data_IF_192193517453
#
_entry.id   IF_192193517453
#
_cell.length_a   1.000
_cell.length_b   1.000
_cell.length_c   1.000
_cell.angle_alpha   90.00
_cell.angle_beta   90.00
_cell.angle_gamma   90.00
#
_symmetry.space_group_name_H-M   'P 1'
#
loop_
_entity.id
_entity.type
_entity.pdbx_description
1 polymer ?
#
# COMPACT_ATOMS: atom_id res chain seq x y z
N UNK A 1 -22.13 11.20 -0.57
CA UNK A 1 -21.51 10.20 0.63
C UNK A 1 -22.97 10.03 1.63
N UNK A 2 -22.57 8.45 2.06
CA UNK A 2 -23.32 8.19 3.45
C UNK A 2 -22.50 8.73 4.41
N UNK A 3 -23.26 9.04 5.65
CA UNK A 3 -23.28 9.96 6.87
C UNK A 3 -21.79 8.98 7.71
N UNK A 4 -20.83 9.66 7.55
CA UNK A 4 -19.91 9.06 8.80
C UNK A 4 -20.49 9.27 10.16
N UNK A 5 -20.79 8.20 11.20
CA UNK A 5 -21.71 8.51 12.34
C UNK A 5 -20.54 8.86 13.62
N UNK A 6 -19.16 8.64 13.56
CA UNK A 6 -18.02 8.43 14.10
C UNK A 6 -16.48 7.90 12.89
N UNK A 7 -15.81 8.91 13.82
CA UNK A 7 -14.17 8.95 13.72
C UNK A 7 -13.22 7.51 13.81
N UNK A 8 -12.77 6.86 12.88
CA UNK A 8 -11.95 5.81 13.28
C UNK A 8 -10.60 6.49 13.68
N UNK A 9 -10.13 5.39 14.43
CA UNK A 9 -8.31 6.09 15.02
C UNK A 9 -7.98 4.31 14.89
N UNK A 10 -6.47 4.35 14.67
CA UNK A 10 -5.65 4.02 14.65
C UNK A 10 -4.35 3.53 15.75
N UNK A 11 -4.94 2.80 16.55
CA UNK A 11 -4.09 2.56 17.56
C UNK A 11 -2.73 1.20 18.01
N UNK A 12 -2.62 0.71 16.72
CA UNK A 12 -1.25 -0.60 16.57
C UNK A 12 -1.64 -1.40 15.45
N UNK A 13 -0.15 -1.83 15.36
CA UNK A 13 -0.06 -2.54 14.33
C UNK A 13 1.50 -3.56 14.25
N UNK A 14 1.08 -4.18 13.29
CA UNK A 14 2.36 -5.00 13.09
C UNK A 14 2.88 -5.74 11.56
N UNK A 15 3.75 -5.64 11.67
CA UNK A 15 4.14 -6.14 10.21
C UNK A 15 5.07 -7.58 10.63
N UNK A 16 5.10 -8.48 9.98
CA UNK A 16 6.26 -9.45 9.75
C UNK A 16 7.45 -9.58 9.28
N UNK A 17 8.51 -9.33 9.99
CA UNK A 17 10.20 -9.24 9.49
C UNK A 17 10.06 -9.85 7.84
N UNK A 18 10.90 -8.91 7.66
CA UNK A 18 11.98 -9.83 6.47
C UNK A 18 12.52 -11.21 6.53
N UNK A 19 12.46 -12.13 5.57
CA UNK A 19 13.27 -13.18 5.82
C UNK A 19 12.49 -14.56 7.03
N UNK A 20 11.53 -14.06 6.58
CA UNK A 20 10.51 -15.21 7.41
C UNK A 20 10.62 -16.76 6.35
N UNK A 21 10.55 -18.05 7.55
CA UNK A 21 10.96 -19.39 7.55
C UNK A 21 10.22 -19.73 5.92
N UNK A 22 10.87 -20.20 5.35
CA UNK A 22 10.15 -21.20 4.10
C UNK A 22 8.92 -21.86 4.17
N UNK A 23 9.21 -22.77 5.75
CA UNK A 23 8.51 -23.81 6.06
C UNK A 23 7.55 -23.28 6.89
N UNK A 24 7.17 -21.71 7.05
CA UNK A 24 6.22 -20.88 7.99
C UNK A 24 5.03 -21.47 6.72
N UNK A 25 3.95 -21.83 7.61
CA UNK A 25 2.50 -21.30 6.42
C UNK A 25 2.06 -19.90 6.43
N UNK A 26 0.97 -19.87 5.63
CA UNK A 26 0.23 -18.60 5.77
C UNK A 26 -0.53 -18.40 6.91
N UNK A 27 -0.54 -19.72 7.87
CA UNK A 27 -1.65 -19.48 9.06
C UNK A 27 -0.60 -18.70 9.99
N UNK A 28 0.58 -19.53 9.97
CA UNK A 28 1.53 -19.12 10.98
C UNK A 28 1.74 -17.15 10.98
N UNK A 29 2.11 -17.05 9.91
CA UNK A 29 2.17 -15.09 9.59
C UNK A 29 1.29 -14.37 9.59
N UNK A 30 0.00 -15.22 9.44
CA UNK A 30 -1.08 -14.27 9.30
C UNK A 30 -1.51 -14.32 11.27
N UNK A 31 -1.15 -15.29 12.11
CA UNK A 31 -1.21 -15.49 13.31
C UNK A 31 -0.53 -14.19 13.80
N UNK A 32 1.07 -14.66 13.87
CA UNK A 32 2.14 -14.00 14.18
C UNK A 32 1.98 -12.39 13.54
N UNK A 33 1.06 -11.97 12.99
CA UNK A 33 0.95 -10.41 12.40
C UNK A 33 -0.62 -9.64 13.22
N UNK A 34 -1.42 -10.54 13.59
CA UNK A 34 -2.40 -10.34 14.23
C UNK A 34 -2.22 -10.12 15.79
N UNK A 35 -1.15 -11.45 16.22
CA UNK A 35 -0.90 -11.24 17.85
C UNK A 35 -0.52 -10.08 17.88
N UNK A 36 0.64 -9.73 17.11
CA UNK A 36 1.96 -8.84 17.57
C UNK A 36 0.82 -7.31 17.47
N UNK A 37 0.11 -7.57 16.53
CA UNK A 37 -1.08 -6.11 16.34
C UNK A 37 -1.73 -5.50 17.17
N UNK A 38 -2.40 -6.79 17.93
CA UNK A 38 -3.16 -6.73 19.38
C UNK A 38 -2.74 -6.45 20.54
N UNK A 39 -1.55 -6.89 20.58
CA UNK A 39 -0.32 -6.60 21.70
C UNK A 39 0.34 -5.24 21.57
N UNK A 40 1.15 -4.81 20.06
CA UNK A 40 1.06 -3.45 19.93
C UNK A 40 -0.11 -2.10 20.48
N UNK A 41 -1.38 -2.78 20.17
CA UNK A 41 -2.58 -1.54 20.79
C UNK A 41 -2.83 -1.84 22.14
N UNK A 42 -2.79 -3.18 23.08
CA UNK A 42 -3.06 -3.52 24.17
C UNK A 42 -4.50 -3.68 24.20
N UNK A 43 -4.72 -4.55 22.85
CA UNK A 43 -6.66 -4.94 22.80
C UNK A 43 -6.16 -6.26 23.05
N UNK A 44 -7.44 -6.62 23.93
CA UNK A 44 -7.67 -8.27 24.21
C UNK A 44 -8.53 -8.97 23.44
N UNK A 45 -8.48 -9.80 22.97
CA UNK A 45 -8.74 -10.41 21.81
C UNK A 45 -10.51 -10.65 21.92
N UNK A 46 -10.89 -10.62 22.81
CA UNK A 46 -12.21 -10.93 23.16
C UNK A 46 -12.82 -9.65 22.62
N UNK A 47 -12.59 -8.66 22.58
CA UNK A 47 -12.75 -7.26 22.54
C UNK A 47 -13.00 -6.70 20.94
N UNK A 48 -11.97 -7.57 20.28
CA UNK A 48 -12.45 -7.53 18.63
C UNK A 48 -13.84 -8.63 17.95
N UNK A 49 -14.23 -7.31 17.12
CA UNK A 49 -15.51 -7.45 16.74
C UNK A 49 -15.60 -8.43 15.23
N UNK A 50 -14.42 -7.96 14.99
CA UNK A 50 -14.52 -8.16 13.13
C UNK A 50 -12.94 -8.36 13.11
N UNK A 51 -12.90 -9.15 12.28
CA UNK A 51 -11.35 -9.04 11.24
C UNK A 51 -11.35 -8.91 10.04
N UNK A 52 -11.27 -7.73 9.24
CA UNK A 52 -11.39 -7.58 7.56
C UNK A 52 -10.13 -8.09 7.24
N UNK A 53 -9.58 -9.21 6.68
CA UNK A 53 -8.50 -9.80 5.73
C UNK A 53 -8.81 -9.89 4.39
N UNK A 54 -7.67 -9.02 3.68
CA UNK A 54 -7.21 -10.03 2.50
C UNK A 54 -7.04 -11.30 2.18
N UNK A 55 -7.57 -12.07 1.36
CA UNK A 55 -6.89 -12.92 1.15
C UNK A 55 -6.13 -13.44 -0.70
N UNK A 56 -5.68 -14.24 -0.72
CA UNK A 56 -5.37 -15.07 -2.08
C UNK A 56 -5.73 -16.53 -2.34
N UNK A 57 -6.72 -16.19 -3.09
CA UNK A 57 -7.55 -17.58 -3.29
C UNK A 57 -6.10 -18.61 -3.76
N UNK A 58 -5.12 -18.70 -4.13
CA UNK A 58 -4.13 -19.34 -4.64
C UNK A 58 -3.65 -19.78 -3.07
N UNK A 59 -3.56 -19.26 -2.24
CA UNK A 59 -3.06 -18.91 -0.83
C UNK A 59 -3.94 -20.24 -0.09
N UNK A 60 -5.23 -19.61 -0.42
CA UNK A 60 -6.20 -20.68 0.70
C UNK A 60 -6.59 -21.89 -0.16
N UNK A 61 -7.00 -21.43 -1.43
CA UNK A 61 -7.81 -22.32 -2.36
C UNK A 61 -9.28 -22.61 -2.18
N UNK A 62 -9.90 -21.93 -1.31
CA UNK A 62 -10.92 -22.54 -0.56
C UNK A 62 -12.10 -21.89 -1.11
N UNK A 63 -13.20 -21.92 -1.36
CA UNK A 63 -14.84 -21.04 -1.86
C UNK A 63 -15.28 -20.49 -0.46
N UNK A 64 -14.54 -20.40 0.71
CA UNK A 64 -15.05 -20.28 2.44
C UNK A 64 -13.71 -20.01 3.05
N UNK A 65 -12.92 -19.08 2.72
CA UNK A 65 -11.97 -18.35 3.59
C UNK A 65 -12.12 -18.26 4.77
N UNK A 66 -13.37 -17.74 5.72
CA UNK A 66 -13.15 -17.17 6.85
C UNK A 66 -13.12 -17.37 7.67
N UNK A 67 -14.15 -18.82 7.41
CA UNK A 67 -13.68 -19.65 8.52
C UNK A 67 -12.00 -20.66 8.81
N UNK A 68 -12.02 -20.56 7.71
CA UNK A 68 -10.30 -21.13 8.01
C UNK A 68 -8.99 -20.14 9.12
N UNK A 69 -9.20 -18.67 7.95
CA UNK A 69 -8.64 -17.80 8.45
C UNK A 69 -8.91 -17.33 10.04
N UNK A 70 -10.41 -17.24 10.81
CA UNK A 70 -10.90 -17.41 12.22
C UNK A 70 -10.11 -18.60 12.95
N UNK A 71 -10.39 -19.89 12.41
CA UNK A 71 -9.38 -21.24 12.88
C UNK A 71 -8.25 -20.53 13.22
N UNK A 72 -7.33 -20.43 12.08
CA UNK A 72 -6.00 -19.77 12.25
C UNK A 72 -5.05 -18.77 13.34
N UNK A 73 -6.64 -18.11 13.39
CA UNK A 73 -5.92 -16.91 14.10
C UNK A 73 -6.64 -17.29 15.54
N UNK A 74 -7.07 -18.34 15.81
CA UNK A 74 -7.68 -18.83 17.16
C UNK A 74 -8.72 -18.14 17.54
N UNK A 75 -9.75 -17.26 16.62
CA UNK A 75 -10.37 -16.87 17.64
C UNK A 75 -11.98 -16.98 17.16
N UNK A 76 -11.99 -18.30 16.83
CA UNK A 76 -13.40 -18.45 16.71
C UNK A 76 -14.69 -18.15 17.94
N UNK A 77 -15.79 -18.29 17.40
CA UNK A 77 -16.64 -17.88 16.21
C UNK A 77 -16.76 -16.37 16.00
N UNK A 78 -15.52 -16.08 15.96
CA UNK A 78 -16.32 -13.89 15.47
C UNK A 78 -15.67 -14.70 14.31
N UNK A 79 -16.38 -13.05 13.87
CA UNK A 79 -16.39 -13.33 12.24
C UNK A 79 -15.32 -12.60 11.64
N UNK A 80 -14.65 -12.91 10.24
CA UNK A 80 -13.76 -12.81 8.92
C UNK A 80 -14.77 -12.34 8.41
N UNK A 81 -14.35 -11.36 7.28
CA UNK A 81 -14.60 -10.84 6.20
C UNK A 81 -13.68 -10.88 5.21
N UNK A 82 -13.17 -11.91 4.12
CA UNK A 82 -12.23 -12.02 3.46
C UNK A 82 -12.60 -11.20 2.17
N UNK A 83 -11.48 -10.35 1.80
CA UNK A 83 -11.75 -9.50 0.58
C UNK A 83 -10.06 -9.90 -0.55
N UNK A 84 -10.52 -9.67 -1.61
CA UNK A 84 -9.92 -10.18 -2.77
C UNK A 84 -9.47 -9.07 -3.84
N UNK A 85 -8.60 -8.21 -4.19
CA UNK A 85 -8.34 -7.36 -4.86
C UNK A 85 -6.54 -6.87 -5.45
N UNK A 86 -6.16 -8.43 -5.82
CA UNK A 86 -4.50 -8.48 -6.28
C UNK A 86 -3.81 -7.45 -4.66
N UNK A 87 -3.23 -6.69 -5.56
CA UNK A 87 -2.06 -5.64 -4.31
C UNK A 87 -2.91 -4.85 -3.57
N UNK A 88 -4.08 -4.26 -3.85
CA UNK A 88 -4.32 -3.16 -3.23
C UNK A 88 -5.57 -4.52 -2.05
N UNK A 89 -5.57 -5.39 -2.17
CA UNK A 89 -6.69 -6.26 -1.27
C UNK A 89 -6.71 -6.00 0.18
N UNK A 90 -5.58 -5.82 0.45
CA UNK A 90 -5.52 -4.84 2.20
C UNK A 90 -5.81 -3.60 2.26
N UNK A 91 -6.14 -2.92 1.72
CA UNK A 91 -6.28 -1.38 1.00
C UNK A 91 -7.58 -1.45 1.36
N UNK A 92 -8.78 -2.68 0.66
CA UNK A 92 -9.89 -2.63 0.57
C UNK A 92 -10.34 -3.50 2.00
N UNK A 93 -9.79 -4.46 2.36
CA UNK A 93 -9.57 -4.88 3.69
C UNK A 93 -9.85 -3.64 5.08
N UNK A 94 -8.41 -3.14 4.72
CA UNK A 94 -8.86 -1.90 5.96
C UNK A 94 -10.13 -0.60 5.41
N UNK A 95 -10.28 -0.83 3.96
CA UNK A 95 -11.83 -0.11 3.96
C UNK A 95 -12.86 -0.62 4.74
N UNK A 96 -12.94 -1.90 3.97
CA UNK A 96 -13.78 -2.76 5.39
C UNK A 96 -14.29 -2.56 6.30
N UNK A 97 -13.13 -2.33 7.28
CA UNK A 97 -12.56 -2.46 8.48
C UNK A 97 -12.59 -0.86 9.36
N UNK A 98 -12.73 0.19 8.18
CA UNK A 98 -12.87 1.63 8.49
C UNK A 98 -14.35 1.79 8.59
N UNK A 99 -15.41 1.03 7.65
CA UNK A 99 -16.35 1.10 7.43
C UNK A 99 -17.75 0.40 8.55
N UNK A 100 -17.14 -0.84 9.00
CA UNK A 100 -17.37 -1.18 10.02
C UNK A 100 -17.53 -0.05 11.40
N UNK A 101 -16.47 0.59 12.13
CA UNK A 101 -16.36 1.38 12.40
C UNK A 101 -17.62 2.56 12.39
N UNK A 102 -17.40 3.59 11.12
CA UNK A 102 -17.69 4.51 10.90
C UNK A 102 -19.67 4.53 10.59
N UNK A 103 -19.73 3.28 10.58
CA UNK A 103 -21.01 3.26 10.76
C UNK A 103 -21.64 3.01 11.97
N UNK A 104 -20.37 2.64 12.84
CA UNK A 104 -21.04 2.39 14.37
C UNK A 104 -21.47 0.94 14.91
N UNK A 105 -21.44 0.00 13.90
CA UNK A 105 -21.48 -1.27 13.88
C UNK A 105 -20.33 -1.51 14.34
N UNK A 106 -18.92 -1.57 14.43
CA UNK A 106 -17.88 -2.15 15.29
C UNK A 106 -17.41 -1.76 16.53
N UNK A 107 -16.43 -1.70 17.66
CA UNK A 107 -16.22 -0.97 18.10
C UNK A 107 -14.58 -1.18 18.02
N UNK A 108 -14.34 -2.22 17.82
CA UNK A 108 -12.73 -2.70 17.68
C UNK A 108 -12.78 -3.70 16.43
N UNK A 109 -11.93 -3.62 15.51
CA UNK A 109 -12.34 -3.92 14.28
C UNK A 109 -10.34 -4.55 13.64
N UNK A 110 -9.86 -5.09 13.15
CA UNK A 110 -8.51 -5.71 13.14
C UNK A 110 -8.42 -5.93 11.38
N UNK A 111 -7.64 -5.13 10.84
CA UNK A 111 -7.58 -5.58 9.21
C UNK A 111 -6.47 -6.03 9.16
N UNK A 112 -6.36 -7.11 8.03
CA UNK A 112 -5.11 -8.41 8.14
C UNK A 112 -4.35 -8.47 6.96
N UNK A 113 -3.95 -8.83 6.55
CA UNK A 113 -3.40 -8.77 4.98
C UNK A 113 -2.30 -9.70 5.63
N UNK A 114 -2.29 -11.14 4.35
CA UNK A 114 -1.12 -12.34 4.44
C UNK A 114 -0.60 -12.09 2.64
N UNK A 115 0.42 -12.60 2.44
CA UNK A 115 0.55 -13.31 1.46
C UNK A 115 2.37 -13.71 1.23
N UNK A 116 1.87 -15.25 0.59
CA UNK A 116 3.26 -15.66 0.23
C UNK A 116 3.61 -16.11 -1.13
N UNK A 117 4.56 -14.77 -1.56
CA UNK A 117 4.72 -15.11 -3.45
C UNK A 117 5.96 -16.02 -3.35
N UNK A 118 6.42 -15.94 -2.88
CA UNK A 118 7.82 -17.37 -2.38
C UNK A 118 7.12 -18.63 -3.15
N UNK A 119 6.33 -19.25 -2.77
CA UNK A 119 5.49 -20.85 -2.72
C UNK A 119 4.99 -21.25 -3.87
N UNK A 120 4.45 -20.34 -4.72
CA UNK A 120 4.32 -20.25 -6.46
C UNK A 120 5.51 -20.13 -7.47
N UNK A 121 4.83 -20.35 -8.59
CA UNK A 121 5.64 -19.21 -9.85
C UNK A 121 4.61 -18.13 -9.78
N UNK A 122 5.09 -16.82 -8.62
CA UNK A 122 4.67 -15.99 -8.18
C UNK A 122 4.64 -14.88 -9.44
N UNK A 123 5.57 -15.67 -10.63
CA UNK A 123 4.88 -14.65 -11.98
C UNK A 123 3.94 -15.39 -12.72
N UNK A 124 3.56 -16.59 -12.63
CA UNK A 124 2.44 -17.07 -12.91
C UNK A 124 1.13 -16.53 -12.43
N UNK A 125 1.31 -16.53 -11.09
CA UNK A 125 -0.02 -16.28 -9.97
C UNK A 125 -0.30 -15.09 -10.35
N UNK A 126 0.99 -13.60 -10.51
CA UNK A 126 1.03 -12.36 -10.85
C UNK A 126 0.30 -12.03 -12.57
N UNK A 127 0.72 -13.00 -13.22
CA UNK A 127 0.34 -12.81 -14.45
C UNK A 127 -1.14 -13.06 -15.27
N UNK A 128 -1.74 -13.63 -13.63
CA UNK A 128 -3.11 -14.22 -14.31
C UNK A 128 -3.93 -12.87 -13.27
N UNK A 129 -3.39 -12.54 -12.64
CA UNK A 129 -4.24 -11.25 -11.63
C UNK A 129 -4.33 -10.11 -12.13
N UNK A 130 -5.62 -9.79 -12.43
CA UNK A 130 -6.34 -8.49 -13.05
C UNK A 130 -5.96 -8.09 -14.74
N UNK A 131 -5.64 -9.50 -15.09
CA UNK A 131 -5.80 -9.16 -16.72
C UNK A 131 -7.49 -10.09 -16.95
N UNK A 132 -8.09 -9.36 -18.16
CA UNK A 132 -9.30 -10.51 -18.78
C UNK A 132 -8.50 -11.56 -19.28
N UNK A 133 -9.33 -12.94 -18.64
CA UNK A 133 -8.34 -13.90 -18.85
C UNK A 133 -8.66 -14.60 -20.51
N UNK A 134 -10.18 -13.93 -20.88
CA UNK A 134 -10.47 -14.59 -22.14
C UNK A 134 -10.00 -13.43 -22.98
N UNK A 135 -9.19 -12.62 -23.03
CA UNK A 135 -8.52 -11.57 -23.71
C UNK A 135 -7.20 -11.28 -23.81
N UNK A 136 -6.78 -10.36 -22.93
CA UNK A 136 -5.42 -10.06 -22.32
C UNK A 136 -4.42 -11.26 -22.04
N UNK A 137 -4.74 -12.21 -21.17
CA UNK A 137 -4.13 -13.22 -20.64
C UNK A 137 -3.63 -14.07 -21.84
N UNK A 138 -4.46 -14.40 -22.81
CA UNK A 138 -4.32 -15.26 -24.20
C UNK A 138 -3.69 -14.50 -25.10
N UNK A 139 -3.65 -13.26 -25.14
CA UNK A 139 -2.81 -12.89 -25.84
C UNK A 139 -1.41 -12.88 -25.04
N UNK A 140 -1.27 -13.24 -24.19
CA UNK A 140 0.45 -12.96 -23.33
C UNK A 140 0.37 -11.93 -22.95
N UNK A 141 -0.22 -10.85 -22.72
CA UNK A 141 -0.11 -9.38 -21.61
C UNK A 141 -0.03 -9.73 -20.46
N UNK A 142 0.79 -9.79 -19.91
CA UNK A 142 1.29 -9.62 -18.23
C UNK A 142 0.86 -8.41 -17.29
N UNK A 143 0.78 -8.43 -16.32
CA UNK A 143 0.98 -7.19 -15.37
C UNK A 143 2.30 -6.06 -15.56
N UNK A 144 3.46 -6.90 -15.62
CA UNK A 144 4.43 -6.69 -16.11
C UNK A 144 4.97 -6.05 -17.83
N UNK A 145 3.68 -6.20 -18.20
CA UNK A 145 3.85 -5.78 -19.63
C UNK A 145 3.05 -4.54 -19.71
N UNK A 146 1.73 -4.43 -18.53
CA UNK A 146 1.45 -2.89 -18.59
C UNK A 146 2.02 -1.86 -17.76
N UNK A 147 2.77 -2.43 -16.95
CA UNK A 147 3.93 -1.86 -16.20
C UNK A 147 4.52 -0.88 -16.70
N UNK A 148 5.50 -1.86 -17.85
CA UNK A 148 6.51 -1.27 -18.61
C UNK A 148 5.55 -0.42 -20.12
N UNK A 149 4.57 -0.64 -20.15
CA UNK A 149 4.33 0.20 -21.30
C UNK A 149 3.35 1.49 -20.81
N UNK A 150 3.24 1.86 -19.42
CA UNK A 150 3.08 2.98 -18.95
C UNK A 150 4.27 3.77 -18.41
N UNK A 151 4.97 2.67 -18.34
CA UNK A 151 6.68 3.36 -17.60
C UNK A 151 7.46 4.23 -19.13
N UNK A 152 7.06 3.38 -19.86
CA UNK A 152 7.37 4.07 -21.74
C UNK A 152 6.71 5.14 -22.32
N UNK A 153 5.29 5.09 -21.50
CA UNK A 153 4.60 6.08 -22.16
C UNK A 153 5.13 7.45 -21.35
N UNK A 154 5.23 7.34 -20.17
CA UNK A 154 5.33 8.82 -19.36
C UNK A 154 6.83 9.37 -19.70
N UNK A 155 7.83 8.04 -19.41
CA UNK A 155 9.08 8.80 -19.74
C UNK A 155 9.09 9.52 -21.34
N UNK A 156 8.43 9.07 -21.94
CA UNK A 156 8.05 9.83 -23.43
C UNK A 156 7.57 10.84 -23.68
N UNK A 157 6.02 10.96 -22.83
CA UNK A 157 5.66 11.89 -22.68
C UNK A 157 6.06 13.50 -21.91
N UNK A 158 6.81 12.92 -21.29
CA UNK A 158 7.53 14.22 -19.97
C UNK A 158 9.08 13.95 -20.08
N UNK A 159 9.47 13.75 -20.75
CA UNK A 159 11.03 13.34 -20.79
C UNK A 159 11.84 13.31 -19.58
N UNK A 160 11.17 11.97 -19.21
CA UNK A 160 11.93 11.72 -17.52
C UNK A 160 12.89 11.18 -17.90
N UNK A 161 13.72 11.56 -16.77
CA UNK A 161 15.39 11.07 -16.76
C UNK A 161 16.13 9.85 -16.14
N UNK A 162 16.29 9.44 -16.31
CA UNK A 162 17.35 8.00 -15.66
C UNK A 162 18.05 8.66 -14.44
N UNK A 163 18.52 9.71 -13.91
CA UNK A 163 18.54 10.59 -13.28
C UNK A 163 17.60 10.58 -12.04
N UNK A 164 16.76 11.03 -12.24
CA UNK A 164 15.47 11.19 -11.51
C UNK A 164 14.99 9.87 -10.76
N UNK A 165 15.05 8.17 -12.10
CA UNK A 165 14.11 7.34 -11.62
C UNK A 165 15.37 6.57 -10.63
N UNK A 166 16.80 6.65 -11.07
CA UNK A 166 17.89 6.25 -10.28
C UNK A 166 17.84 7.05 -8.93
N UNK A 167 17.48 8.46 -8.59
CA UNK A 167 17.62 8.86 -7.28
C UNK A 167 16.28 8.96 -6.80
N UNK A 168 15.12 8.50 -7.27
CA UNK A 168 14.08 7.94 -6.80
C UNK A 168 14.19 6.18 -6.06
N UNK A 169 15.04 5.48 -6.86
CA UNK A 169 15.64 3.97 -6.08
C UNK A 169 17.11 4.50 -4.90
N UNK A 170 17.38 4.98 -5.59
CA UNK A 170 19.00 5.22 -4.42
C UNK A 170 18.15 5.69 -3.18
N UNK A 171 17.20 7.08 -2.87
CA UNK A 171 16.38 7.22 -1.98
C UNK A 171 15.52 5.67 -0.87
N UNK A 172 14.65 5.51 -1.91
CA UNK A 172 14.50 4.10 -1.43
C UNK A 172 15.30 2.96 -0.38
N UNK A 173 16.49 3.08 -1.23
CA UNK A 173 17.42 2.16 -0.44
C UNK A 173 17.79 3.00 0.60
N UNK A 174 18.42 3.61 0.99
CA UNK A 174 18.68 4.59 1.98
C UNK A 174 17.41 4.68 3.27
N UNK A 175 16.13 4.64 2.99
CA UNK A 175 15.69 4.25 4.04
C UNK A 175 15.18 2.98 4.31
N UNK A 176 15.38 2.16 3.11
CA UNK A 176 15.81 0.43 3.65
C UNK A 176 16.74 0.43 4.31
N UNK A 177 17.76 0.44 4.08
CA UNK A 177 19.11 0.36 5.14
C UNK A 177 18.92 0.55 6.63
N UNK A 178 17.95 1.47 6.65
CA UNK A 178 17.69 1.77 8.41
C UNK A 178 16.54 1.92 9.12
N UNK A 179 15.83 0.53 8.02
CA UNK A 179 13.91 0.10 8.22
C UNK A 179 14.49 -1.46 8.52
N UNK A 180 15.11 -1.74 9.96
CA UNK A 180 14.96 -3.69 10.24
C UNK A 180 13.97 -4.55 9.50
N UNK A 181 12.38 -3.69 9.08
CA UNK A 181 11.90 -4.20 8.43
C UNK A 181 11.99 -4.86 7.06
N UNK A 182 12.69 -4.08 6.22
CA UNK A 182 12.87 -3.58 5.33
C UNK A 182 13.84 -5.09 4.81
N UNK A 183 13.31 -5.22 3.30
CA UNK A 183 13.97 -6.50 2.86
C UNK A 183 15.53 -6.39 2.40
N UNK A 184 15.51 -5.20 2.01
CA UNK A 184 16.96 -4.83 1.78
C UNK A 184 17.86 -4.26 2.78
N UNK A 185 17.95 -4.26 3.91
CA UNK A 185 17.65 -3.78 5.54
C UNK A 185 19.52 -4.36 5.19
N UNK A 186 19.64 -5.75 5.01
CA UNK A 186 21.13 -6.12 5.31
C UNK A 186 22.30 -5.57 4.57
N UNK A 187 21.96 -5.79 2.91
CA UNK A 187 22.11 -5.69 1.72
C UNK A 187 22.88 -4.17 1.61
N UNK A 188 24.34 -4.25 0.91
CA UNK A 188 24.81 -3.07 0.41
C UNK A 188 24.08 -1.82 0.00
N UNK A 189 24.42 -0.74 0.05
CA UNK A 189 23.79 0.42 0.09
C UNK A 189 24.69 0.39 -1.65
N UNK A 190 23.45 1.06 -2.96
CA UNK A 190 24.03 0.95 -3.89
C UNK A 190 24.45 2.44 -4.58
N UNK A 191 25.28 2.26 -5.47
CA UNK A 191 26.05 3.77 -6.23
C UNK A 191 24.49 4.54 -6.89
N UNK A 192 24.52 5.59 -6.58
CA UNK A 192 23.85 6.49 -7.46
C UNK A 192 23.95 6.63 -8.97
N UNK A 193 25.40 6.36 -9.46
CA UNK A 193 25.97 6.58 -10.44
C UNK A 193 25.44 4.41 -11.34
N UNK A 194 25.41 3.96 -10.52
CA UNK A 194 24.73 2.61 -10.93
C UNK A 194 23.43 3.13 -11.38
N UNK A 195 22.40 2.77 -10.81
CA UNK A 195 21.25 2.95 -10.36
C UNK A 195 20.79 4.18 -11.48
N UNK A 196 21.75 4.80 -11.70
CA UNK A 196 20.87 5.97 -12.92
C UNK A 196 21.70 5.54 -14.82
N UNK A 197 22.32 4.84 -14.30
CA UNK A 197 22.92 4.04 -15.34
C UNK A 197 21.81 3.15 -16.69
N UNK A 198 22.30 3.40 -17.76
CA UNK A 198 21.07 2.50 -19.20
C UNK A 198 21.64 1.52 -19.35
N UNK A 199 21.23 0.82 -18.26
CA UNK A 199 21.68 -0.78 -18.06
C UNK A 199 20.58 -1.76 -17.98
N UNK A 200 20.44 -3.19 -18.29
CA UNK A 200 19.52 -3.74 -17.28
C UNK A 200 19.28 -4.31 -16.45
N UNK A 201 20.71 -3.88 -15.12
CA UNK A 201 20.80 -4.11 -14.10
C UNK A 201 20.50 -2.84 -13.14
N UNK A 202 20.83 -1.82 -14.11
CA UNK A 202 19.90 -0.39 -13.27
C UNK A 202 18.18 -0.08 -13.35
N UNK A 203 17.95 -0.86 -14.60
CA UNK A 203 16.76 -0.70 -14.83
C UNK A 203 15.70 -1.77 -13.74
N UNK A 204 16.48 -3.03 -13.68
CA UNK A 204 15.73 -3.76 -12.40
C UNK A 204 16.17 -3.36 -11.44
N UNK A 205 17.13 -2.49 -10.94
CA UNK A 205 17.21 -2.22 -9.30
C UNK A 205 16.12 -0.62 -9.63
N UNK A 206 15.44 -0.07 -10.58
CA UNK A 206 14.53 0.87 -10.40
C UNK A 206 12.64 0.45 -10.25
N UNK A 207 13.30 -1.30 -9.96
CA UNK A 207 11.77 -1.79 -9.73
C UNK A 207 11.55 -2.52 -8.52
N UNK A 208 10.59 -2.68 -8.00
CA UNK A 208 10.29 -3.81 -6.67
C UNK A 208 10.73 -4.89 -6.70
N UNK A 209 11.42 -5.03 -5.70
CA UNK A 209 12.59 -6.32 -4.60
C UNK A 209 11.17 -6.94 -4.26
N UNK A 210 11.14 -8.27 -4.92
CA UNK A 210 10.25 -9.18 -3.99
C UNK A 210 10.32 -9.50 -2.50
N UNK A 211 9.60 -9.41 -1.73
CA UNK A 211 9.56 -9.62 -0.10
C UNK A 211 9.46 -11.22 0.16
N UNK A 212 9.05 -11.42 -0.46
CA UNK A 212 8.17 -13.23 -0.63
C UNK A 212 7.04 -13.26 0.95
N UNK A 213 7.49 -14.17 1.67
CA UNK A 213 6.53 -14.19 2.52
C UNK A 213 6.28 -13.08 3.24
N UNK A 214 4.92 -12.61 3.63
CA UNK A 214 4.57 -11.35 4.36
C UNK A 214 2.84 -11.17 5.24
N UNK A 215 3.25 -10.57 6.52
CA UNK A 215 1.81 -10.30 6.64
C UNK A 215 1.93 -9.74 7.57
N UNK A 216 0.64 -8.54 7.84
CA UNK A 216 0.24 -6.92 8.23
C UNK A 216 -0.98 -6.99 9.20
N UNK A 217 -0.87 -6.14 10.24
CA UNK A 217 -2.43 -6.14 10.97
C UNK A 217 -2.06 -4.68 11.34
N UNK A 218 -3.65 -4.36 11.22
CA UNK A 218 -4.15 -2.90 12.18
C UNK A 218 -5.24 -2.69 12.86
N UNK A 219 -4.89 -2.15 13.86
CA UNK A 219 -6.50 -2.67 15.06
C UNK A 219 -6.67 -1.31 14.85
N UNK A 220 -8.35 -0.96 14.42
CA UNK A 220 -9.21 0.28 14.57
C UNK A 220 -9.84 0.13 15.28
N UNK A 221 -10.42 1.66 16.01
CA UNK A 221 -11.10 1.59 16.65
C UNK A 221 -11.89 2.73 16.78
N UNK A 222 -13.52 3.09 17.11
CA UNK A 222 -13.84 4.22 17.51
C UNK A 222 -13.69 5.12 18.20
N UNK A 223 -13.67 6.52 17.74
CA UNK A 223 -12.53 7.72 18.83
C UNK A 223 -13.37 7.48 20.05
N UNK A 224 -14.51 7.37 20.56
CA UNK A 224 -15.54 7.02 21.55
C UNK A 224 -14.92 6.35 22.86
N UNK A 225 -14.64 5.06 22.22
CA UNK A 225 -13.25 4.07 22.65
C UNK A 225 -12.27 4.24 22.44
N UNK A 226 -11.52 4.60 22.17
CA UNK A 226 -9.75 4.77 21.73
C UNK A 226 -9.23 4.94 23.31
N UNK A 227 -9.47 6.03 24.13
CA UNK A 227 -9.40 6.04 25.40
C UNK A 227 -9.02 4.89 26.20
N UNK A 228 -10.00 3.83 25.60
CA UNK A 228 -9.55 2.46 26.80
C UNK A 228 -8.44 2.11 26.32
N UNK A 229 -7.77 2.25 25.33
CA UNK A 229 -6.67 1.27 24.69
C UNK A 229 -5.44 2.23 24.79
N UNK A 230 -5.09 3.40 24.18
CA UNK A 230 -4.55 4.27 24.29
C UNK A 230 -4.45 5.91 24.53
N UNK A 231 -3.08 6.62 24.63
CA UNK A 231 -3.36 8.10 24.61
C UNK A 231 -2.72 8.85 23.53
N UNK A 232 -2.55 8.07 22.76
CA UNK A 232 -1.60 8.74 21.57
C UNK A 232 -2.86 7.66 20.33
N UNK A 233 -4.12 8.21 20.38
CA UNK A 233 -4.87 7.44 18.88
C UNK A 233 -4.01 8.38 17.65
N UNK A 234 -4.28 7.56 16.49
CA UNK A 234 -3.65 8.14 14.81
C UNK A 234 -5.47 8.14 14.16
N UNK A 235 -5.75 9.07 14.01
CA UNK A 235 -7.15 9.03 13.11
C UNK A 235 -6.45 8.66 11.83
N UNK A 236 -7.36 7.79 11.26
CA UNK A 236 -7.12 7.03 9.52
C UNK A 236 -8.63 7.54 9.10
N UNK A 237 -8.38 7.85 7.85
CA UNK A 237 -9.65 7.44 6.83
C UNK A 237 -9.06 7.20 5.45
N UNK A 238 -10.01 6.38 5.20
CA UNK A 238 -9.74 5.29 3.62
C UNK A 238 -10.87 5.79 2.36
N UNK A 239 -10.21 6.22 1.73
CA UNK A 239 -10.83 5.94 -0.08
C UNK A 239 -10.58 5.46 -0.68
N UNK A 240 -11.34 4.39 -2.05
CA UNK A 240 -10.50 4.00 -3.59
C UNK A 240 -11.86 4.55 -4.45
N UNK A 241 -10.62 4.34 -5.40
CA UNK A 241 -12.10 4.83 -6.73
C UNK A 241 -11.68 3.26 -8.09
N UNK A 242 -12.73 3.26 -8.88
CA UNK A 242 -12.51 1.16 -9.45
C UNK A 242 -12.44 2.17 -10.77
N UNK A 243 -11.36 1.83 -11.79
CA UNK A 243 -11.59 1.95 -13.34
C UNK A 243 -11.45 0.82 -13.94
N UNK A 244 -12.28 1.26 -15.40
CA UNK A 244 -11.90 0.03 -16.47
C UNK A 244 -10.14 -0.16 -16.39
N UNK A 245 -10.13 -1.08 -16.92
CA UNK A 245 -8.53 -2.09 -17.37
C UNK A 245 -8.30 -1.18 -19.01
N UNK A 246 -7.44 -0.94 -19.17
CA UNK A 246 -6.75 -0.51 -20.44
C UNK A 246 -7.84 -0.54 -21.24
N UNK A 247 -7.42 -2.27 -21.52
CA UNK A 247 -7.59 -3.05 -22.63
C UNK A 247 -9.10 -3.72 -22.83
N UNK A 248 -9.46 -3.32 -21.64
CA UNK A 248 -11.01 -4.12 -21.19
C UNK A 248 -11.94 -3.30 -22.33
N UNK A 249 -11.75 -2.20 -22.69
CA UNK A 249 -12.23 -0.65 -23.41
C UNK A 249 -12.80 -1.48 -25.06
N UNK A 250 -12.17 -2.52 -25.45
CA UNK A 250 -12.39 -3.12 -26.17
C UNK A 250 -13.95 -3.63 -26.45
N UNK A 251 -14.51 -3.95 -25.41
CA UNK A 251 -15.73 -4.55 -25.38
C UNK A 251 -16.68 -3.62 -24.57
N UNK A 252 -16.27 -2.78 -24.01
CA UNK A 252 -16.92 -1.27 -23.07
C UNK A 252 -18.03 -1.11 -24.22
N UNK A 253 -19.53 -1.26 -23.99
CA UNK A 253 -20.11 -0.17 -24.39
C UNK A 253 -19.70 1.44 -24.04
N UNK A 254 -19.79 2.53 -25.19
CA UNK A 254 -19.14 3.74 -24.62
C UNK A 254 -20.12 4.30 -23.01
N UNK A 255 -19.40 4.30 -22.06
CA UNK A 255 -20.12 4.84 -21.39
C UNK A 255 -20.06 6.51 -21.44
N UNK A 256 -21.27 7.03 -21.50
CA UNK A 256 -21.41 8.24 -21.76
C UNK A 256 -20.51 9.59 -20.65
N UNK A 257 -19.22 9.92 -21.00
CA UNK A 257 -18.84 10.48 -20.33
C UNK A 257 -16.90 9.98 -19.86
N UNK A 258 -17.27 8.80 -20.42
CA UNK A 258 -15.44 8.24 -20.32
C UNK A 258 -14.63 8.81 -21.16
N UNK A 259 -13.53 9.38 -20.80
CA UNK A 259 -12.69 9.78 -21.68
C UNK A 259 -11.88 9.18 -22.07
N UNK A 260 -11.02 9.00 -23.29
CA UNK A 260 -9.78 8.88 -23.72
C UNK A 260 -8.64 8.50 -22.60
N UNK A 261 -8.19 7.31 -22.36
CA UNK A 261 -7.76 6.87 -20.99
C UNK A 261 -6.35 6.94 -20.96
N UNK A 262 -5.31 8.43 -21.03
CA UNK A 262 -4.13 8.71 -20.88
C UNK A 262 -2.95 7.56 -19.94
N UNK A 263 -2.05 6.83 -20.55
CA UNK A 263 -1.67 5.79 -19.49
C UNK A 263 -0.36 6.32 -18.99
N UNK A 264 -0.43 7.40 -19.30
CA UNK A 264 0.89 8.50 -18.63
C UNK A 264 0.02 9.03 -17.28
N UNK A 265 -1.10 8.62 -16.62
CA UNK A 265 -1.41 9.56 -15.66
C UNK A 265 -2.38 8.56 -14.81
N UNK A 266 -2.63 8.61 -13.62
CA UNK A 266 -3.36 8.08 -12.99
C UNK A 266 -4.72 8.86 -11.97
N UNK A 267 -5.83 8.88 -13.33
CA UNK A 267 -7.13 9.37 -12.62
C UNK A 267 -8.09 8.73 -11.98
N UNK A 268 -7.60 7.56 -11.46
CA UNK A 268 -8.03 6.81 -10.55
C UNK A 268 -7.74 7.13 -9.46
N UNK A 269 -5.94 7.13 -8.69
CA UNK A 269 -5.77 7.62 -7.85
C UNK A 269 -5.57 8.99 -7.51
N UNK A 270 -5.74 9.96 -8.45
CA UNK A 270 -6.47 11.37 -8.52
C UNK A 270 -7.90 11.57 -7.53
N UNK A 271 -8.85 10.60 -8.14
CA UNK A 271 -10.07 10.43 -7.84
C UNK A 271 -10.24 10.07 -6.21
N UNK A 272 -9.57 8.95 -5.69
CA UNK A 272 -9.15 8.28 -4.35
C UNK A 272 -9.06 9.09 -3.73
N UNK A 273 -7.41 9.91 -4.25
CA UNK A 273 -6.85 11.09 -3.30
C UNK A 273 -7.76 12.39 -3.01
N UNK A 274 -8.78 12.78 -3.81
CA UNK A 274 -9.55 13.62 -3.65
C UNK A 274 -10.74 13.33 -2.38
N UNK A 275 -11.25 12.11 -2.84
CA UNK A 275 -12.19 11.41 -1.45
C UNK A 275 -11.53 11.26 -0.64
N UNK A 276 -10.32 10.93 -0.06
CA UNK A 276 -9.87 10.40 0.97
C UNK A 276 -9.48 11.58 1.68
N UNK A 277 -8.90 12.72 1.07
CA UNK A 277 -8.78 13.94 1.37
C UNK A 277 -9.99 14.75 2.37
N UNK A 278 -11.26 14.77 1.32
CA UNK A 278 -12.84 15.44 1.61
C UNK A 278 -12.92 14.93 2.92
N UNK A 279 -12.62 13.48 3.41
CA UNK A 279 -13.27 12.34 4.15
C UNK A 279 -12.62 12.68 5.32
N UNK A 280 -11.08 12.77 5.48
CA UNK A 280 -10.41 13.17 6.30
C UNK A 280 -10.69 14.66 6.71
N UNK A 281 -10.33 15.56 5.74
CA UNK A 281 -11.30 16.84 6.06
C UNK A 281 -9.52 17.84 6.42
N UNK A 282 -8.70 17.32 5.23
CA UNK A 282 -7.50 18.00 5.18
C UNK A 282 -7.06 18.83 3.49
N UNK A 283 -6.08 19.31 3.39
CA UNK A 283 -5.70 19.90 2.31
C UNK A 283 -4.25 19.27 2.16
N UNK A 284 -3.93 19.19 0.61
CA UNK A 284 -2.97 18.73 -0.01
C UNK A 284 -1.51 19.41 0.57
N UNK A 285 -1.73 20.89 1.07
CA UNK A 285 -1.00 21.42 1.80
C UNK A 285 -0.01 20.90 3.31
N UNK A 286 -1.59 20.29 3.54
CA UNK A 286 -1.22 19.98 5.47
C UNK A 286 -0.51 18.73 5.02
N UNK A 287 -0.24 18.01 3.85
CA UNK A 287 0.47 16.62 3.92
C UNK A 287 1.84 16.70 3.89
N UNK A 288 2.58 16.05 5.13
CA UNK A 288 3.69 16.38 5.25
C UNK A 288 4.93 14.97 5.19
N UNK A 289 4.14 14.02 4.89
CA UNK A 289 5.19 12.71 4.54
C UNK A 289 3.89 11.91 3.99
N UNK A 290 4.45 11.31 2.77
CA UNK A 290 3.70 10.31 1.74
C UNK A 290 4.59 8.83 1.73
N UNK A 291 3.50 8.06 1.70
CA UNK A 291 3.85 6.86 1.07
C UNK A 291 3.84 6.19 0.18
N UNK A 292 4.15 6.31 -1.40
CA UNK A 292 3.31 5.67 -2.32
C UNK A 292 3.47 4.24 -2.39
N UNK A 293 2.70 3.51 -2.97
CA UNK A 293 2.94 2.55 -4.18
C UNK A 293 3.80 2.50 -5.15
N UNK A 294 5.43 2.23 -5.09
CA UNK A 294 6.29 2.14 -6.40
C UNK A 294 6.30 1.02 -6.93
N UNK A 295 6.09 0.51 -7.56
CA UNK A 295 6.50 -1.18 -8.62
C UNK A 295 7.44 -0.63 -9.33
N UNK A 296 7.66 0.89 -9.73
CA UNK A 296 8.98 1.11 -10.50
C UNK A 296 9.17 2.64 -10.27
N UNK A 297 10.09 3.05 -10.53
CA UNK A 297 10.70 4.98 -9.94
C UNK A 297 9.43 5.21 -10.55
N UNK A 298 9.41 5.61 -11.81
CA UNK A 298 8.43 5.93 -12.63
C UNK A 298 7.21 6.28 -12.54
N UNK A 299 6.39 4.61 -12.10
CA UNK A 299 4.81 4.82 -11.20
C UNK A 299 5.00 5.59 -10.06
N UNK A 300 6.09 5.90 -9.02
CA UNK A 300 6.29 6.61 -7.69
C UNK A 300 5.85 8.05 -7.96
N UNK A 301 6.60 8.07 -9.07
CA UNK A 301 6.80 9.91 -9.69
C UNK A 301 5.37 10.18 -10.28
N UNK A 302 4.72 9.20 -10.89
CA UNK A 302 3.24 9.47 -10.92
C UNK A 302 2.17 9.24 -10.12
N UNK A 303 2.50 8.89 -9.33
CA UNK A 303 1.84 8.88 -7.48
C UNK A 303 1.82 10.29 -6.94
N UNK A 304 3.48 10.88 -6.96
CA UNK A 304 3.32 12.24 -6.54
C UNK A 304 2.54 13.10 -6.81
N UNK A 305 2.25 13.11 -8.32
CA UNK A 305 1.62 14.38 -9.23
C UNK A 305 0.24 13.86 -9.02
N UNK A 306 -0.45 12.52 -9.42
CA UNK A 306 -2.05 12.06 -8.72
C UNK A 306 -2.52 12.56 -7.14
N UNK A 307 -1.53 12.55 -6.61
CA UNK A 307 -1.93 13.54 -4.98
C UNK A 307 -1.67 14.24 -5.27
N UNK A 308 -1.57 15.15 -6.30
CA UNK A 308 -0.88 16.91 -6.61
C UNK A 308 -0.32 17.43 -5.36
N UNK A 309 1.07 17.17 -5.15
CA UNK A 309 2.39 17.11 -4.65
C UNK A 309 2.88 17.84 -5.41
N UNK A 310 2.85 17.82 -7.04
CA UNK A 310 3.02 18.58 -7.84
C UNK A 310 2.54 18.28 -9.27
N UNK A 311 2.32 19.23 -10.01
CA UNK A 311 2.20 18.91 -11.51
C UNK A 311 2.23 17.68 -12.19
N UNK A 312 1.63 17.54 -12.98
CA UNK A 312 1.83 16.58 -13.93
C UNK A 312 2.56 16.92 -14.95
N UNK A 313 3.62 15.51 -15.00
CA UNK A 313 4.89 15.55 -15.82
C UNK A 313 6.32 16.43 -14.89
N UNK A 314 5.69 16.85 -13.75
CA UNK A 314 6.89 17.64 -12.87
C UNK A 314 7.28 16.27 -11.25
N UNK A 315 6.84 15.17 -11.42
CA UNK A 315 7.19 14.13 -10.68
C UNK A 315 9.14 14.06 -10.75
N UNK A 316 9.67 13.99 -11.52
CA UNK A 316 11.06 14.20 -11.55
C UNK A 316 12.05 15.80 -10.97
N UNK A 317 10.84 16.72 -11.32
CA UNK A 317 11.02 17.90 -11.15
C UNK A 317 11.73 18.17 -9.37
N UNK A 318 10.59 17.04 -8.97
CA UNK A 318 10.34 17.09 -7.21
C UNK A 318 11.20 16.30 -6.62
N UNK A 319 11.42 14.92 -7.72
CA UNK A 319 12.72 14.06 -7.07
C UNK A 319 14.27 14.89 -7.05
N UNK A 320 14.73 15.54 -8.30
CA UNK A 320 16.11 16.29 -8.54
C UNK A 320 16.08 17.33 -7.50
N UNK A 321 15.36 18.13 -7.09
CA UNK A 321 15.24 18.77 -5.80
C UNK A 321 15.37 18.23 -4.13
N UNK A 322 15.48 17.47 -4.21
CA UNK A 322 15.14 16.64 -2.74
C UNK A 322 14.21 16.68 -2.33
N UNK A 323 13.46 16.26 -2.84
CA UNK A 323 11.89 15.80 -2.69
C UNK A 323 11.84 14.26 -1.53
N UNK A 324 12.56 13.94 -1.80
CA UNK A 324 12.50 12.21 -1.22
C UNK A 324 13.18 12.76 -0.02
N UNK A 325 14.32 13.26 0.39
CA UNK A 325 14.75 13.43 1.39
C UNK A 325 14.27 13.99 3.23
N UNK A 326 15.01 13.76 3.73
CA UNK A 326 14.28 13.98 5.74
C UNK A 326 13.73 15.60 5.81
N UNK A 327 14.60 16.31 4.97
CA UNK A 327 14.65 17.83 5.28
C UNK A 327 13.84 18.44 3.76
N UNK A 328 13.28 17.52 3.49
CA UNK A 328 11.67 17.93 2.37
C UNK A 328 10.52 18.70 2.70
N UNK A 329 9.89 19.50 2.60
CA UNK A 329 8.75 19.40 3.35
C UNK A 329 7.67 18.02 3.42
N UNK A 330 7.60 17.44 2.45
CA UNK A 330 7.09 16.22 2.89
C UNK A 330 7.90 15.10 2.11
N UNK A 331 8.67 14.43 2.87
CA UNK A 331 9.77 12.95 2.70
C UNK A 331 8.45 11.85 1.92
N UNK A 332 9.57 10.98 1.27
CA UNK A 332 8.55 10.22 0.22
C UNK A 332 8.93 8.81 0.57
N UNK A 333 8.52 7.59 0.73
CA UNK A 333 9.03 6.50 0.80
C UNK A 333 9.68 6.49 2.19
N UNK A 334 9.43 6.93 2.75
CA UNK A 334 10.73 6.78 4.82
C UNK A 334 10.46 5.20 5.09
N UNK A 335 9.57 4.32 4.59
CA UNK A 335 9.59 2.99 4.61
C UNK A 335 10.62 2.08 3.87
N UNK A 336 11.01 2.58 2.23
CA UNK A 336 11.89 2.10 1.97
C UNK A 336 11.33 1.57 0.39
N UNK A 337 9.90 2.36 0.46
CA UNK A 337 9.13 1.89 -0.53
C UNK A 337 8.78 0.57 -1.30
N UNK A 338 7.90 0.26 -2.23
CA UNK A 338 8.17 -1.06 -2.79
C UNK A 338 9.62 -1.30 -3.53
N UNK A 339 10.29 -0.36 -3.91
CA UNK A 339 11.66 -0.63 -4.94
C UNK A 339 12.77 -1.43 -3.73
N UNK A 340 12.46 -1.14 -2.30
CA UNK A 340 13.52 -1.59 -1.35
C UNK A 340 12.98 -2.13 0.25
N UNK A 341 12.12 -1.72 0.60
CA UNK A 341 11.33 -2.22 1.38
C UNK A 341 11.00 -3.83 1.14
N UNK A 342 10.72 -4.06 -0.50
CA UNK A 342 9.99 -5.28 -0.80
C UNK A 342 8.55 -5.05 -0.77
N UNK A 343 7.82 -5.07 -2.38
CA UNK A 343 6.37 -5.44 -2.79
C UNK A 343 6.17 -6.68 -1.81
N UNK A 344 5.24 -6.62 -1.48
CA UNK A 344 4.53 -8.04 -0.81
C UNK A 344 3.24 -8.31 -1.05
N UNK A 345 3.20 -7.95 -2.14
CA UNK A 345 1.70 -7.95 -2.62
C UNK A 345 0.69 -8.10 -1.89
N UNK A 346 -0.51 -8.54 -1.90
CA UNK A 346 -1.54 -8.36 -0.74
C UNK A 346 -1.02 -8.71 0.49
N UNK A 347 0.11 -8.96 1.25
CA UNK A 347 0.45 -9.05 2.33
C UNK A 347 0.42 -7.58 3.12
N UNK A 348 1.40 -6.66 2.60
CA UNK A 348 1.79 -5.77 3.36
C UNK A 348 1.68 -4.42 2.30
N UNK A 349 1.64 -4.17 1.22
CA UNK A 349 1.52 -3.11 0.01
C UNK A 349 1.11 -1.71 0.35
N UNK A 350 -0.37 -1.95 1.30
CA UNK A 350 -0.59 -0.72 1.67
C UNK A 350 -0.79 -0.52 2.90
N UNK A 351 -0.90 -2.16 4.16
CA UNK A 351 -0.14 -1.67 5.29
C UNK A 351 0.82 -0.90 5.74
N UNK A 352 2.01 -1.71 4.62
CA UNK A 352 3.29 -0.83 5.31
C UNK A 352 3.58 0.17 4.91
N UNK A 353 2.78 1.25 4.33
CA UNK A 353 2.91 2.72 4.24
C UNK A 353 1.98 3.25 5.55
N UNK A 354 0.66 2.69 5.63
CA UNK A 354 -0.01 2.91 6.64
C UNK A 354 0.85 2.84 7.89
N UNK A 355 1.38 1.98 8.49
CA UNK A 355 2.24 1.61 9.50
C UNK A 355 3.31 2.69 9.58
N UNK A 356 4.16 2.81 8.31
CA UNK A 356 4.74 3.71 8.45
C UNK A 356 4.53 5.23 8.91
N UNK A 357 3.63 5.25 8.52
CA UNK A 357 2.90 6.50 8.77
C UNK A 357 2.46 7.01 10.38
N UNK A 358 2.14 6.13 10.68
CA UNK A 358 1.57 5.86 12.03
C UNK A 358 2.82 5.79 13.31
N UNK A 359 4.08 5.02 12.58
CA UNK A 359 4.81 4.66 13.73
C UNK A 359 5.59 6.51 13.48
N UNK A 360 5.94 7.21 12.73
CA UNK A 360 5.99 8.06 12.27
C UNK A 360 6.06 9.42 13.06
N UNK A 361 4.50 9.37 13.17
CA UNK A 361 3.45 10.09 13.69
C UNK A 361 3.82 9.88 15.40
N UNK A 362 3.91 8.98 15.58
CA UNK A 362 4.40 8.19 17.05
C UNK A 362 6.15 8.67 17.51
N UNK A 363 6.53 8.99 16.33
CA UNK A 363 7.88 9.08 17.06
C UNK A 363 8.88 7.89 16.66
N UNK A 364 8.30 7.01 16.24
CA UNK A 364 9.21 5.54 16.81
C UNK A 364 10.19 5.16 15.23
N UNK A 365 10.44 6.00 14.52
CA UNK A 365 11.29 5.73 13.06
C UNK A 365 12.22 5.52 12.92
N UNK A 366 12.98 6.17 14.44
CA UNK A 366 14.93 6.53 14.71
C UNK A 366 15.26 7.01 13.69
N UNK A 367 16.60 6.75 13.09
CA UNK A 367 17.27 7.53 11.65
C UNK A 367 16.57 7.83 10.40
N UNK A 368 15.49 7.30 10.01
CA UNK A 368 14.22 7.49 9.65
C UNK A 368 13.34 8.38 9.96
N UNK A 369 13.36 9.33 10.91
CA UNK A 369 12.11 9.59 11.96
C UNK A 369 11.94 11.45 10.77
N UNK A 370 10.51 11.84 10.53
CA UNK A 370 10.45 13.01 9.60
C UNK A 370 10.21 13.42 10.68
N UNK A 371 10.64 14.80 10.88
CA UNK A 371 10.60 15.99 11.79
C UNK A 371 8.70 16.39 11.77
N UNK A 372 8.57 16.64 12.87
CA UNK A 372 7.06 17.31 12.99
C UNK A 372 5.74 16.28 12.19
N UNK A 373 5.85 14.82 12.13
CA UNK A 373 4.94 14.47 11.54
C UNK A 373 3.75 14.52 11.87
N UNK A 374 2.62 14.69 11.52
CA UNK A 374 1.17 15.31 11.68
C UNK A 374 0.26 14.64 11.21
N UNK A 375 0.63 14.93 9.21
CA UNK A 375 -0.59 14.42 8.43
C UNK A 375 0.08 13.47 7.29
N UNK A 376 -0.13 11.79 7.54
CA UNK A 376 0.32 11.07 6.36
C UNK A 376 -0.26 10.58 5.54
N UNK A 377 -0.10 10.19 4.12
CA UNK A 377 -0.84 9.63 3.06
C UNK A 377 -0.07 8.45 2.46
N UNK A 378 -0.73 7.55 1.95
CA UNK A 378 -0.56 6.40 1.66
C UNK A 378 -1.16 5.94 0.67
N UNK A 379 -0.39 5.21 -0.61
CA UNK A 379 -1.51 5.13 -1.92
C UNK A 379 -0.82 3.36 -1.89
N UNK A 380 -2.34 2.30 -2.49
CA UNK A 380 -1.40 1.21 -3.56
C UNK A 380 -2.85 1.39 -4.13
N UNK A 381 -1.91 0.33 -5.46
CA UNK A 381 -3.42 -0.16 -6.41
C UNK A 381 -3.25 -1.31 -6.69
N UNK A 382 -4.62 -2.14 -7.53
CA UNK A 382 -4.43 -3.06 -7.87
C UNK A 382 -4.77 -3.04 -9.20
N UNK A 383 -4.94 -4.35 -9.98
CA UNK A 383 -5.02 -4.54 -11.33
C UNK A 383 -4.51 -3.44 -12.52
N UNK A 384 -3.44 -2.98 -12.56
CA UNK A 384 -2.58 -1.80 -13.25
C UNK A 384 -3.57 -0.92 -13.16
N UNK A 385 -3.49 0.02 -11.90
CA UNK A 385 -4.66 0.97 -11.53
C UNK A 385 -5.69 1.09 -11.90
N UNK A 386 -6.58 -0.12 -12.33
CA UNK A 386 -8.39 -0.32 -12.17
C UNK A 386 -9.37 -0.36 -10.87
N UNK A 387 -7.94 0.04 -9.77
CA UNK A 387 -8.62 -0.06 -8.36
C UNK A 387 -7.34 0.55 -7.84
N UNK A 388 -7.55 1.81 -7.10
CA UNK A 388 -6.48 2.79 -6.70
C UNK A 388 -7.05 2.60 -5.21
N UNK A 389 -6.15 2.83 -3.89
CA UNK A 389 -6.86 2.84 -2.41
C UNK A 389 -5.79 4.07 -2.08
N UNK A 390 -6.43 4.97 -1.38
CA UNK A 390 -5.49 6.40 -1.21
C UNK A 390 -6.15 6.35 0.70
N UNK A 391 -4.94 5.96 1.72
CA UNK A 391 -5.47 6.31 3.54
C UNK A 391 -4.62 7.17 3.42
N UNK A 392 -5.48 8.09 4.55
CA UNK A 392 -4.63 9.49 5.40
C UNK A 392 -4.82 8.84 6.69
N UNK A 393 -3.80 9.09 7.27
CA UNK A 393 -3.86 9.24 8.94
C UNK A 393 -3.02 10.52 9.67
N UNK A 394 -3.44 10.35 10.67
CA UNK A 394 -3.73 12.29 11.23
C UNK A 394 -3.16 12.05 12.76
N UNK A 395 -2.29 12.97 13.34
CA UNK A 395 -1.78 12.94 14.54
C UNK A 395 -2.94 13.20 15.52
N UNK A 396 -3.43 12.54 16.48
CA UNK A 396 -4.81 12.00 17.29
C UNK A 396 -4.61 13.65 18.50
N UNK A 397 -5.20 14.04 19.46
CA UNK A 397 -4.84 14.38 20.59
C UNK A 397 -3.84 13.81 21.19
#
# INVERSE_FOLDING_TARGET
>A
MGKILRRVMMIGGAITPPNIPMDWTWRQMAAEAFWNALQDAGVPVKDVDLVACNYNDRAIADSSPGPQIADALGILPKPVVPVANACAANGIASYVAWNAIASGRCDVVVSLGFARSDNYDAMEAMNSQGNYVDFDYMLGLTHINYGAMRDSLYRRKYNVSLEAAGTWAYWCNWYARRNPLAANYSKPMPLLEELCADTPEAERDRQATNRGGVASAMVFVGEDVARKYTDKPVFFDVAYAFRPPYIGNFFHYPVEGMREYDMAELPGLMAAAREAYEIAGIKKEDINLVQVHDLTAYEGMMALEALGLCELGKGQDYVLAGGMTLESRCPINTYGGGLAFGHGSAGSDFQAGVLENYWQILGKCGERQVKDARVGVNTSYGTHHSLDVVGVVQKGW
#
